data_IF_470026241977
#
_entry.id   IF_470026241977
#
_cell.length_a   1.000
_cell.length_b   1.000
_cell.length_c   1.000
_cell.angle_alpha   90.00
_cell.angle_beta   90.00
_cell.angle_gamma   90.00
#
_symmetry.space_group_name_H-M   'P 1'
#
loop_
_entity.id
_entity.type
_entity.pdbx_description
1 polymer ?
#
# COMPACT_ATOMS: atom_id res chain seq x y z
N UNK A 1 -8.36 -11.04 -39.69
CA UNK A 1 -7.44 -9.72 -38.96
C UNK A 1 -8.42 -8.94 -38.16
N UNK A 2 -8.52 -9.27 -37.40
CA UNK A 2 -9.13 -8.96 -36.03
C UNK A 2 -9.22 -8.01 -35.27
N UNK A 3 -9.06 -6.84 -35.25
CA UNK A 3 -8.95 -5.32 -34.59
C UNK A 3 -9.66 -5.82 -33.59
N UNK A 4 -8.89 -6.03 -32.31
CA UNK A 4 -9.59 -5.75 -30.82
C UNK A 4 -9.51 -4.21 -30.19
N UNK A 5 -10.83 -4.17 -30.39
CA UNK A 5 -11.37 -2.90 -30.11
C UNK A 5 -10.63 -2.81 -28.13
N UNK A 6 -9.49 -2.44 -28.51
CA UNK A 6 -9.15 -2.06 -26.72
C UNK A 6 -9.87 -1.06 -26.32
N UNK A 7 -11.07 -0.73 -25.87
CA UNK A 7 -11.51 0.48 -24.85
C UNK A 7 -10.79 0.60 -24.09
N UNK A 8 -10.09 1.52 -24.20
CA UNK A 8 -9.21 2.17 -23.03
C UNK A 8 -10.06 3.29 -22.29
N UNK A 9 -10.32 3.30 -20.81
CA UNK A 9 -10.90 4.22 -20.35
C UNK A 9 -9.33 5.05 -20.30
N UNK A 10 -10.29 6.38 -19.67
CA UNK A 10 -9.51 7.29 -19.48
C UNK A 10 -9.67 7.88 -18.07
N UNK A 11 -8.88 8.00 -17.45
CA UNK A 11 -9.60 7.74 -16.07
C UNK A 11 -8.83 9.65 -15.69
N UNK A 12 -9.56 10.53 -15.14
CA UNK A 12 -9.50 11.56 -14.67
C UNK A 12 -8.77 11.89 -13.54
N UNK A 13 -7.60 12.13 -12.74
CA UNK A 13 -7.15 12.59 -11.84
C UNK A 13 -8.14 13.95 -11.33
N UNK A 14 -8.30 14.84 -10.87
CA UNK A 14 -8.99 16.22 -10.63
C UNK A 14 -7.57 16.05 -9.67
N UNK A 15 -6.77 17.64 -9.60
CA UNK A 15 -6.54 17.93 -8.74
C UNK A 15 -7.24 18.97 -7.69
N UNK A 16 -7.07 19.41 -6.33
CA UNK A 16 -7.79 20.04 -6.04
C UNK A 16 -7.55 20.98 -5.92
N UNK A 17 -8.69 22.13 -6.12
CA UNK A 17 -9.09 23.57 -6.85
C UNK A 17 -9.22 24.46 -5.62
N UNK A 18 -8.80 25.62 -5.11
CA UNK A 18 -8.94 26.31 -4.43
C UNK A 18 -10.48 27.19 -5.11
N UNK A 19 -11.58 27.25 -4.11
CA UNK A 19 -13.22 27.89 -4.80
C UNK A 19 -13.15 29.54 -5.79
N UNK A 20 -11.89 29.20 -5.99
CA UNK A 20 -11.95 30.90 -7.04
C UNK A 20 -10.71 30.24 -8.73
N UNK A 21 -11.00 29.27 -8.66
CA UNK A 21 -10.27 29.32 -10.61
C UNK A 21 -8.85 28.54 -11.05
N UNK A 22 -8.14 28.97 -9.70
CA UNK A 22 -6.87 29.26 -9.39
C UNK A 22 -6.12 27.84 -10.01
N UNK A 23 -5.07 27.85 -11.01
CA UNK A 23 -4.64 26.45 -10.90
C UNK A 23 -3.70 26.02 -10.13
N UNK A 24 -4.09 25.13 -9.58
CA UNK A 24 -3.31 24.68 -8.39
C UNK A 24 -1.53 24.74 -8.83
N UNK A 25 -1.38 25.60 -7.88
CA UNK A 25 0.44 25.26 -7.51
C UNK A 25 1.15 24.10 -6.78
N UNK A 26 1.80 23.69 -7.70
CA UNK A 26 3.07 22.59 -6.96
C UNK A 26 4.50 22.91 -7.08
N UNK A 27 5.49 21.73 -6.90
CA UNK A 27 6.58 21.84 -7.11
C UNK A 27 6.75 20.01 -7.90
N UNK A 28 7.47 20.20 -8.65
CA UNK A 28 7.92 19.54 -10.02
C UNK A 28 9.57 18.94 -9.32
N UNK A 29 9.89 18.02 -9.12
CA UNK A 29 11.22 17.30 -9.35
C UNK A 29 11.44 16.13 -9.79
N UNK A 30 12.57 16.85 -10.61
CA UNK A 30 13.24 15.77 -11.52
C UNK A 30 14.12 14.87 -10.83
N UNK A 31 14.42 13.81 -11.93
CA UNK A 31 15.35 12.53 -11.12
C UNK A 31 16.45 12.75 -10.84
N UNK A 32 17.17 14.03 -11.44
CA UNK A 32 18.72 14.84 -11.14
C UNK A 32 18.17 15.29 -9.81
N UNK A 33 17.44 15.67 -8.67
CA UNK A 33 17.01 16.40 -7.88
C UNK A 33 16.71 17.95 -8.13
N UNK A 34 16.87 18.13 -9.02
CA UNK A 34 16.23 19.61 -9.26
C UNK A 34 14.58 19.86 -8.73
N UNK A 35 14.70 21.42 -8.69
CA UNK A 35 13.23 20.95 -8.06
C UNK A 35 12.85 22.68 -9.06
N UNK A 36 11.72 22.54 -9.33
CA UNK A 36 10.49 23.47 -10.33
C UNK A 36 9.06 24.05 -9.59
N UNK A 37 9.13 25.24 -8.78
CA UNK A 37 7.82 25.85 -8.75
C UNK A 37 6.64 26.12 -9.57
N UNK A 38 5.95 25.86 -9.74
CA UNK A 38 4.56 25.92 -10.87
C UNK A 38 3.37 25.56 -11.07
N UNK A 39 2.89 25.49 -12.25
CA UNK A 39 1.91 24.58 -12.29
C UNK A 39 1.60 23.45 -13.82
N UNK A 40 0.72 22.33 -13.55
CA UNK A 40 0.28 21.84 -15.06
C UNK A 40 -0.20 23.39 -16.00
N UNK A 41 0.85 22.78 -17.04
CA UNK A 41 -0.06 23.53 -18.53
C UNK A 41 -0.49 22.28 -19.32
N UNK A 42 -1.62 22.98 -19.78
CA UNK A 42 -2.03 21.54 -21.56
C UNK A 42 -1.31 20.70 -21.73
N UNK A 43 -0.87 19.59 -22.33
CA UNK A 43 -0.61 19.16 -22.77
C UNK A 43 -1.19 18.05 -23.54
N UNK A 44 -1.37 17.44 -24.68
CA UNK A 44 -2.12 16.45 -25.56
C UNK A 44 -1.01 15.32 -26.17
N UNK A 45 0.09 15.74 -25.63
CA UNK A 45 1.25 14.18 -26.03
C UNK A 45 1.12 13.44 -25.01
N UNK A 46 1.46 12.16 -25.00
CA UNK A 46 1.47 10.99 -24.27
C UNK A 46 2.68 11.27 -23.37
N UNK A 47 3.04 10.91 -22.19
CA UNK A 47 3.92 11.16 -21.57
C UNK A 47 4.92 12.66 -21.87
N UNK A 48 3.87 13.52 -22.17
CA UNK A 48 5.07 14.70 -21.89
C UNK A 48 4.24 15.38 -20.66
N UNK A 49 4.78 16.18 -19.65
CA UNK A 49 4.49 16.75 -18.73
C UNK A 49 4.91 17.94 -19.12
N UNK A 50 3.96 19.27 -19.41
CA UNK A 50 4.24 20.69 -19.45
C UNK A 50 4.01 21.23 -18.37
N UNK A 51 4.80 21.83 -17.99
CA UNK A 51 4.66 22.71 -16.86
C UNK A 51 5.27 24.44 -16.53
N UNK A 52 4.34 25.17 -16.11
CA UNK A 52 4.61 26.44 -16.26
C UNK A 52 5.28 27.14 -14.69
N UNK A 53 6.31 27.22 -15.01
CA UNK A 53 7.46 27.79 -13.54
C UNK A 53 6.85 29.37 -13.44
N UNK A 54 7.07 29.32 -11.89
CA UNK A 54 6.28 30.76 -11.72
C UNK A 54 6.87 31.76 -12.12
N UNK A 55 8.41 31.60 -12.40
CA UNK A 55 9.02 32.81 -12.97
C UNK A 55 9.59 32.70 -14.76
N UNK A 56 9.06 32.16 -15.23
CA UNK A 56 9.30 31.76 -16.58
C UNK A 56 8.35 32.54 -17.84
N UNK A 57 8.43 32.81 -18.58
CA UNK A 57 7.87 33.19 -19.56
C UNK A 57 7.11 32.18 -20.26
N UNK A 58 7.45 31.05 -20.77
CA UNK A 58 6.78 29.88 -21.49
C UNK A 58 7.06 28.37 -20.93
N UNK A 59 6.24 27.63 -20.83
CA UNK A 59 6.32 26.35 -20.14
C UNK A 59 7.53 25.54 -20.40
N UNK A 60 7.54 24.90 -19.83
CA UNK A 60 9.05 23.67 -20.08
C UNK A 60 8.06 22.60 -20.57
N UNK A 61 8.83 21.54 -20.80
CA UNK A 61 8.52 19.95 -21.49
C UNK A 61 9.32 18.93 -21.20
N UNK A 62 8.65 17.87 -20.44
CA UNK A 62 9.31 17.15 -19.69
C UNK A 62 8.58 15.89 -19.74
N UNK A 63 9.74 14.55 -20.11
CA UNK A 63 9.75 13.48 -20.39
C UNK A 63 9.22 13.15 -19.13
N UNK A 64 8.07 12.50 -18.97
CA UNK A 64 7.76 11.64 -17.38
C UNK A 64 8.21 11.00 -17.30
N UNK A 65 9.66 9.77 -17.71
CA UNK A 65 10.57 9.07 -17.32
C UNK A 65 12.20 10.07 -16.68
N UNK A 66 12.04 11.57 -16.74
CA UNK A 66 12.82 12.74 -15.88
C UNK A 66 12.12 12.87 -14.99
N UNK A 67 11.05 13.46 -14.46
CA UNK A 67 10.28 13.58 -13.20
C UNK A 67 10.34 12.19 -12.52
N UNK A 68 10.47 12.91 -11.28
CA UNK A 68 10.85 12.06 -9.90
C UNK A 68 9.45 12.23 -9.51
N UNK A 69 9.21 13.42 -9.27
CA UNK A 69 7.64 13.54 -8.75
C UNK A 69 6.90 14.66 -9.02
N UNK A 70 5.65 15.05 -9.03
CA UNK A 70 5.29 16.33 -8.70
C UNK A 70 4.31 16.69 -7.31
N UNK A 71 4.68 17.32 -6.29
CA UNK A 71 3.74 17.18 -5.53
C UNK A 71 2.81 18.41 -5.49
N UNK A 72 1.61 19.02 -4.94
CA UNK A 72 0.90 20.49 -4.41
C UNK A 72 0.43 20.13 -2.91
N UNK A 73 1.17 21.01 -2.00
CA UNK A 73 0.90 21.55 -0.94
C UNK A 73 -0.53 21.14 -0.91
N UNK A 74 -1.02 20.51 0.41
CA UNK A 74 -2.08 20.43 1.20
C UNK A 74 -2.51 21.52 2.23
N UNK A 75 -3.58 22.42 2.01
CA UNK A 75 -3.79 22.93 3.78
C UNK A 75 -4.70 22.39 4.38
N UNK A 76 -5.02 21.06 3.96
CA UNK A 76 -6.34 20.41 4.83
C UNK A 76 -5.34 19.19 4.96
N UNK A 77 -6.03 18.79 6.67
CA UNK A 77 -5.14 17.42 7.32
C UNK A 77 -5.58 16.17 5.95
N UNK A 78 -4.55 15.21 6.08
CA UNK A 78 -5.15 13.98 5.15
C UNK A 78 -6.22 13.59 5.26
N UNK A 79 -7.31 13.32 4.05
CA UNK A 79 -8.28 12.60 4.16
C UNK A 79 -8.15 11.48 4.34
N UNK A 80 -9.35 10.78 5.29
CA UNK A 80 -9.34 9.21 5.56
C UNK A 80 -9.67 8.48 4.14
N UNK A 81 -9.38 7.46 4.00
CA UNK A 81 -9.96 6.66 2.67
C UNK A 81 -11.51 6.59 2.99
N UNK A 82 -12.64 7.16 2.40
CA UNK A 82 -14.09 7.17 2.09
C UNK A 82 -14.28 6.04 1.04
N UNK A 83 -15.66 4.73 1.59
CA UNK A 83 -16.57 4.04 0.82
C UNK A 83 -16.96 3.32 1.41
N UNK A 84 -17.47 1.99 0.82
CA UNK A 84 -17.79 0.59 1.57
C UNK A 84 -16.91 -0.54 1.55
N UNK A 85 -16.23 -0.16 0.30
CA UNK A 85 -15.39 -1.15 -0.14
C UNK A 85 -14.19 -0.45 -0.64
N UNK A 86 -12.66 -1.02 -0.35
CA UNK A 86 -11.36 -0.92 -0.64
C UNK A 86 -10.89 -1.54 -1.82
N UNK A 87 -10.58 -1.75 -3.09
CA UNK A 87 -9.84 -2.70 -3.94
C UNK A 87 -8.97 -2.14 -3.97
N UNK A 88 -7.57 -3.01 -3.75
CA UNK A 88 -6.57 -3.10 -4.08
C UNK A 88 -5.68 -4.03 -5.75
N UNK A 89 -5.48 -3.61 -6.54
CA UNK A 89 -4.63 -3.95 -7.89
C UNK A 89 -3.44 -4.41 -7.49
N UNK A 90 -2.97 -5.65 -8.04
CA UNK A 90 -1.81 -5.74 -8.07
C UNK A 90 -0.55 -5.39 -8.17
N UNK A 91 -0.97 -3.72 -9.35
CA UNK A 91 -0.10 -3.06 -9.82
C UNK A 91 0.06 -2.10 -8.29
N UNK A 92 -0.42 -2.47 -7.04
CA UNK A 92 -0.63 -1.33 -5.94
C UNK A 92 -1.35 -0.75 -5.94
N UNK A 93 -2.29 -0.25 -7.27
CA UNK A 93 -3.18 0.43 -7.21
C UNK A 93 -4.30 0.80 -6.45
N UNK A 94 -5.07 1.61 -5.73
CA UNK A 94 -6.34 1.02 -4.59
C UNK A 94 -7.22 2.50 -4.42
N UNK A 95 -8.41 2.09 -4.76
CA UNK A 95 -9.47 3.31 -4.88
C UNK A 95 -10.73 2.56 -3.96
N UNK A 96 -11.46 3.13 -3.89
CA UNK A 96 -12.91 3.18 -2.74
C UNK A 96 -14.19 2.85 -3.80
N UNK A 97 -15.14 2.29 -3.49
CA UNK A 97 -16.23 2.32 -4.44
C UNK A 97 -17.41 1.54 -3.31
N UNK A 98 -18.26 0.64 -4.14
CA UNK A 98 -19.24 -0.01 -4.26
C UNK A 98 -19.11 -0.97 -5.12
N UNK A 99 -18.89 -2.56 -4.77
CA UNK A 99 -19.04 -3.50 -5.87
C UNK A 99 -20.50 -3.13 -6.30
N UNK A 100 -20.81 -3.82 -7.72
CA UNK A 100 -22.01 -3.72 -8.79
C UNK A 100 -21.80 -4.41 -9.36
N UNK A 101 -20.76 -5.20 -9.65
CA UNK A 101 -20.72 -6.29 -10.32
C UNK A 101 -19.34 -7.52 -9.94
N UNK A 102 -19.60 -8.95 -10.33
CA UNK A 102 -18.68 -9.43 -10.44
C UNK A 102 -18.68 -10.61 -11.21
N UNK A 103 -17.72 -10.66 -11.89
CA UNK A 103 -17.36 -12.29 -12.94
C UNK A 103 -16.24 -12.86 -12.83
N UNK A 104 -15.82 -13.89 -13.59
CA UNK A 104 -14.45 -14.45 -14.13
C UNK A 104 -12.99 -13.78 -14.55
N UNK A 105 -14.38 -12.54 -15.38
CA UNK A 105 -13.45 -11.27 -15.99
C UNK A 105 -13.42 -9.98 -15.33
N UNK A 106 -13.89 -9.94 -15.06
CA UNK A 106 -14.20 -8.12 -14.35
C UNK A 106 -15.03 -8.13 -13.40
N UNK A 107 -14.75 -6.31 -12.77
CA UNK A 107 -15.72 -6.28 -11.32
C UNK A 107 -16.40 -5.37 -11.87
N UNK A 108 -17.29 -4.72 -11.62
CA UNK A 108 -17.91 -3.55 -12.00
C UNK A 108 -17.54 -2.85 -10.08
N UNK A 109 -16.86 -1.51 -10.07
CA UNK A 109 -17.28 -0.57 -9.39
C UNK A 109 -17.53 0.51 -9.14
N UNK A 110 -18.46 0.83 -8.62
CA UNK A 110 -18.89 2.59 -8.31
C UNK A 110 -18.37 3.06 -7.94
N UNK A 111 -17.24 3.51 -8.28
CA UNK A 111 -15.72 4.57 -7.39
C UNK A 111 -16.51 5.94 -6.98
N UNK A 112 -15.93 6.29 -5.60
CA UNK A 112 -15.81 7.00 -4.97
C UNK A 112 -15.33 8.50 -5.90
N UNK A 113 -14.35 8.21 -6.50
CA UNK A 113 -13.80 9.07 -7.46
C UNK A 113 -14.01 9.33 -9.29
N UNK A 114 -14.08 8.14 -9.33
CA UNK A 114 -14.38 7.69 -11.04
C UNK A 114 -15.91 7.39 -11.61
N UNK A 115 -16.46 7.28 -10.95
CA UNK A 115 -17.43 6.67 -11.21
C UNK A 115 -17.50 5.18 -11.49
N UNK A 116 -18.15 4.82 -11.92
CA UNK A 116 -18.53 3.42 -12.47
C UNK A 116 -17.48 2.96 -13.70
N UNK A 117 -16.38 2.16 -12.80
CA UNK A 117 -15.45 1.47 -13.59
C UNK A 117 -15.39 -0.09 -13.47
N UNK A 118 -14.72 -0.75 -14.71
CA UNK A 118 -14.56 -2.12 -15.27
C UNK A 118 -13.32 -1.95 -14.95
N UNK A 119 -12.59 -3.44 -13.33
CA UNK A 119 -11.76 -3.72 -13.45
C UNK A 119 -11.15 -5.06 -14.05
N UNK A 120 -10.74 -5.68 -14.42
CA UNK A 120 -9.97 -6.79 -14.97
C UNK A 120 -10.39 -7.78 -13.33
N UNK A 121 -10.61 -8.82 -13.35
CA UNK A 121 -10.66 -9.74 -12.25
C UNK A 121 -9.52 -10.75 -11.67
N UNK A 122 -8.56 -10.77 -12.80
CA UNK A 122 -7.07 -10.60 -12.58
C UNK A 122 -5.98 -10.32 -11.77
N UNK A 123 -6.77 -8.81 -12.42
CA UNK A 123 -5.76 -7.32 -11.31
C UNK A 123 -6.00 -7.30 -10.27
N UNK A 124 -7.22 -7.60 -9.75
CA UNK A 124 -7.45 -7.26 -8.37
C UNK A 124 -6.57 -8.66 -7.27
N UNK A 125 -6.08 -7.96 -6.62
CA UNK A 125 -5.04 -8.45 -5.87
C UNK A 125 -6.03 -8.86 -4.22
N UNK A 126 -7.24 -7.77 -3.66
CA UNK A 126 -7.94 -8.05 -2.79
C UNK A 126 -8.90 -6.80 -2.81
N UNK A 127 -10.07 -7.33 -1.89
CA UNK A 127 -11.55 -6.39 -2.02
C UNK A 127 -11.11 -6.34 -0.54
N UNK A 128 -11.65 -5.09 0.30
CA UNK A 128 -12.02 -5.40 1.81
C UNK A 128 -12.52 -4.46 2.01
N UNK A 129 -13.81 -4.66 3.12
CA UNK A 129 -14.38 -3.35 3.67
C UNK A 129 -13.87 -2.43 4.51
N UNK A 130 -14.07 -1.35 4.24
CA UNK A 130 -13.33 -0.40 5.05
C UNK A 130 -13.98 0.35 6.45
N UNK A 131 -14.82 -0.16 6.35
CA UNK A 131 -15.94 0.41 7.36
C UNK A 131 -16.37 -1.18 8.14
N UNK A 132 -16.93 -1.32 9.70
CA UNK A 132 -17.10 -2.19 9.86
C UNK A 132 -16.42 -3.94 9.64
N UNK A 133 -14.98 -3.15 9.20
CA UNK A 133 -14.05 -4.72 9.24
C UNK A 133 -13.65 -5.30 10.47
N UNK A 134 -14.16 -6.00 11.31
CA UNK A 134 -13.33 -6.34 12.74
C UNK A 134 -12.10 -6.71 12.31
N UNK A 135 -11.58 -7.82 11.16
CA UNK A 135 -10.40 -7.78 11.04
C UNK A 135 -9.43 -6.45 11.15
N UNK A 136 -9.44 -5.18 10.34
CA UNK A 136 -8.80 -4.48 10.24
C UNK A 136 -8.79 -3.00 11.29
N UNK A 137 -7.20 -3.46 11.18
CA UNK A 137 -6.70 -2.71 12.25
C UNK A 137 -6.40 -1.41 11.80
N UNK A 138 -5.74 -1.41 10.67
CA UNK A 138 -4.92 0.07 10.33
C UNK A 138 -5.06 -0.73 8.64
N UNK A 139 -5.33 0.45 8.07
CA UNK A 139 -5.57 0.47 6.61
C UNK A 139 -4.58 0.56 5.55
N UNK A 140 -4.24 1.52 6.24
CA UNK A 140 -2.72 2.28 4.98
C UNK A 140 -2.23 3.51 5.77
N UNK A 141 -0.90 3.72 4.95
CA UNK A 141 -0.59 5.12 5.53
C UNK A 141 -1.23 6.33 4.82
N UNK A 142 -1.42 7.59 5.44
CA UNK A 142 -2.08 8.68 5.51
C UNK A 142 -0.96 9.79 5.54
N UNK A 143 0.44 9.51 4.94
CA UNK A 143 1.29 10.57 5.55
C UNK A 143 2.18 10.35 7.25
N UNK A 144 1.95 11.63 7.91
CA UNK A 144 2.28 11.57 9.40
C UNK A 144 1.10 10.91 10.27
N UNK A 145 -0.11 10.55 10.09
CA UNK A 145 -0.90 10.93 11.09
C UNK A 145 -0.88 9.52 11.75
N UNK A 146 -1.10 9.58 12.72
CA UNK A 146 -0.75 7.98 13.59
C UNK A 146 0.68 8.25 13.87
N UNK A 147 1.66 8.89 13.35
CA UNK A 147 3.05 8.77 13.48
C UNK A 147 2.85 9.82 14.99
N UNK A 148 3.83 9.63 15.63
CA UNK A 148 5.22 10.11 16.67
C UNK A 148 6.12 11.07 15.87
N UNK A 149 5.89 11.55 14.91
CA UNK A 149 7.56 12.99 14.39
C UNK A 149 7.90 13.85 15.02
N UNK A 150 9.47 13.31 15.25
CA UNK A 150 9.65 14.13 16.41
C UNK A 150 11.02 15.26 14.77
N UNK A 151 10.94 16.57 15.31
CA UNK A 151 11.28 17.59 14.31
C UNK A 151 10.43 17.50 12.73
N UNK A 152 11.66 17.45 11.90
CA UNK A 152 11.71 17.59 10.48
C UNK A 152 12.45 16.32 9.59
N UNK A 153 12.67 15.12 10.74
CA UNK A 153 13.57 14.43 10.16
C UNK A 153 12.81 13.56 9.54
N UNK A 154 11.29 12.93 9.18
CA UNK A 154 10.20 12.67 8.59
C UNK A 154 9.62 13.45 7.66
N UNK A 155 9.81 13.22 6.79
CA UNK A 155 8.93 14.06 5.25
C UNK A 155 7.75 13.06 5.11
N UNK A 156 6.56 13.51 4.58
CA UNK A 156 5.70 13.41 3.62
C UNK A 156 5.85 13.19 2.35
N UNK A 157 5.65 12.66 1.59
CA UNK A 157 5.80 12.26 0.11
C UNK A 157 4.69 11.49 -0.63
N UNK A 158 3.37 12.49 -0.67
CA UNK A 158 1.67 12.12 -0.08
C UNK A 158 1.98 11.73 0.73
N UNK A 159 1.48 10.06 0.59
CA UNK A 159 0.57 9.12 1.79
C UNK A 159 1.78 8.83 2.13
N UNK A 160 2.95 8.07 1.18
CA UNK A 160 4.60 7.86 1.65
C UNK A 160 5.18 8.65 3.21
N UNK A 161 6.14 8.05 3.69
CA UNK A 161 6.77 8.45 4.88
C UNK A 161 8.21 8.49 4.05
N UNK A 162 9.15 9.39 4.44
CA UNK A 162 10.31 9.29 4.00
C UNK A 162 11.82 10.10 4.57
N UNK A 163 12.67 9.45 5.02
CA UNK A 163 13.59 10.29 5.66
C UNK A 163 15.13 9.51 4.93
N UNK A 164 15.84 10.75 5.02
CA UNK A 164 17.29 10.77 4.60
C UNK A 164 18.38 11.39 5.36
N UNK A 165 17.86 11.23 6.93
CA UNK A 165 18.41 11.72 8.08
C UNK A 165 19.07 10.55 8.68
N UNK A 166 20.48 10.61 8.99
CA UNK A 166 20.96 9.32 9.84
C UNK A 166 20.55 9.36 11.13
N UNK A 167 20.13 8.09 11.90
CA UNK A 167 19.59 8.07 13.34
C UNK A 167 18.06 8.59 13.23
N UNK A 168 17.40 9.22 12.19
CA UNK A 168 16.35 9.66 12.15
C UNK A 168 15.03 8.36 12.67
N UNK A 169 14.33 9.08 13.66
CA UNK A 169 13.09 8.07 14.47
C UNK A 169 11.73 8.34 14.37
N UNK A 170 11.08 7.56 13.79
CA UNK A 170 9.61 7.52 14.21
C UNK A 170 8.74 6.38 14.76
N UNK A 171 7.79 6.19 15.52
CA UNK A 171 7.00 5.59 15.98
C UNK A 171 5.38 5.91 16.40
N UNK A 172 4.69 4.67 15.89
CA UNK A 172 3.04 5.27 16.12
C UNK A 172 2.78 3.70 16.90
N UNK A 173 1.42 4.40 17.72
CA UNK A 173 0.62 3.74 18.47
C UNK A 173 -0.71 2.69 17.29
N UNK A 174 -0.07 1.71 17.14
CA UNK A 174 -1.19 1.76 16.34
C UNK A 174 -2.28 0.26 16.87
N UNK A 175 -2.28 0.38 18.04
CA UNK A 175 -3.36 -0.88 18.41
C UNK A 175 -2.69 -2.37 18.20
N UNK A 176 -1.63 -2.89 17.84
CA UNK A 176 -1.46 -4.11 16.98
C UNK A 176 -1.69 -5.45 18.10
N UNK A 177 -2.66 -5.81 17.69
CA UNK A 177 -3.25 -7.05 18.51
C UNK A 177 -2.26 -8.28 18.80
N UNK A 178 -2.64 -9.13 19.79
CA UNK A 178 -1.59 -9.83 20.36
C UNK A 178 -1.63 -11.17 19.21
N UNK A 179 -2.31 -11.03 18.42
CA UNK A 179 -1.95 -12.21 17.17
C UNK A 179 -2.44 -10.96 15.80
N UNK A 180 -1.46 -10.93 15.02
CA UNK A 180 -1.79 -9.47 14.37
C UNK A 180 -0.75 -10.41 12.44
N UNK A 181 -1.51 -10.09 11.63
CA UNK A 181 -1.04 -9.73 10.59
C UNK A 181 -0.34 -8.35 9.78
N UNK A 182 0.99 -7.74 9.75
CA UNK A 182 1.24 -6.54 9.59
C UNK A 182 1.98 -6.53 8.07
N UNK A 183 1.40 -5.97 7.06
CA UNK A 183 2.27 -5.91 5.82
C UNK A 183 2.49 -4.67 5.06
N UNK A 184 3.89 -4.85 5.09
CA UNK A 184 4.69 -3.42 4.62
C UNK A 184 5.77 -3.19 3.63
N UNK A 185 6.14 -2.21 2.97
CA UNK A 185 6.67 -2.05 1.78
C UNK A 185 7.85 -1.13 2.47
N UNK A 186 9.06 -1.32 2.37
CA UNK A 186 9.87 -0.23 2.50
C UNK A 186 10.79 0.11 1.09
N UNK A 187 11.29 1.08 0.91
CA UNK A 187 11.71 1.26 -0.69
C UNK A 187 13.50 1.87 0.17
N UNK A 188 14.13 2.27 -1.05
CA UNK A 188 15.32 3.21 -0.82
C UNK A 188 16.30 3.46 -2.37
N UNK A 189 16.65 4.31 -2.60
CA UNK A 189 17.63 4.66 -3.80
C UNK A 189 19.10 4.25 -3.50
N UNK A 190 19.67 4.13 -2.73
CA UNK A 190 20.83 3.95 -2.68
C UNK A 190 21.03 2.24 -0.99
N UNK A 191 21.71 2.26 -1.11
CA UNK A 191 21.78 0.63 -0.04
C UNK A 191 21.43 1.06 1.55
N UNK A 192 20.52 0.59 1.84
CA UNK A 192 20.06 0.86 3.10
C UNK A 192 20.60 1.11 4.82
N UNK A 193 20.17 1.42 5.70
CA UNK A 193 20.55 0.57 7.01
C UNK A 193 19.08 1.24 7.76
N UNK A 194 18.71 0.19 8.24
CA UNK A 194 17.15 0.67 9.09
C UNK A 194 17.00 -0.68 9.84
N UNK A 195 16.15 -0.09 11.21
CA UNK A 195 15.57 -1.26 11.91
C UNK A 195 14.10 -0.85 12.15
N UNK A 196 13.32 -1.48 11.40
CA UNK A 196 11.47 -1.70 11.65
C UNK A 196 11.56 -2.55 12.69
N UNK A 197 10.83 -2.37 13.52
CA UNK A 197 10.20 -2.90 15.00
C UNK A 197 8.84 -2.89 14.89
N UNK A 198 8.39 -4.47 14.80
CA UNK A 198 6.77 -5.02 15.38
C UNK A 198 6.86 -5.18 16.77
N UNK A 199 5.11 -4.37 16.95
CA UNK A 199 4.89 -4.80 18.33
C UNK A 199 5.91 -4.03 19.45
N UNK A 200 6.70 -2.84 19.03
CA UNK A 200 7.27 -2.24 20.20
C UNK A 200 6.24 -1.28 21.03
N UNK A 201 6.73 -0.82 22.18
CA UNK A 201 6.79 0.08 23.10
C UNK A 201 6.67 1.40 22.63
N UNK A 202 5.25 1.85 22.67
CA UNK A 202 4.92 3.21 21.63
C UNK A 202 5.49 4.29 22.41
N UNK A 203 5.78 4.09 24.05
CA UNK A 203 6.42 5.05 24.95
C UNK A 203 7.66 4.87 25.01
N UNK A 204 8.18 4.05 24.85
CA UNK A 204 9.71 4.17 24.65
C UNK A 204 10.59 5.23 23.31
N UNK A 205 10.91 5.97 24.18
CA UNK A 205 12.07 7.25 23.62
C UNK A 205 13.19 6.13 22.73
N UNK A 206 13.91 5.11 23.70
CA UNK A 206 15.65 4.94 22.88
C UNK A 206 14.97 3.54 22.54
N UNK A 207 16.16 3.79 21.21
CA UNK A 207 16.11 2.26 20.65
C UNK A 207 16.81 1.42 21.18
N UNK A 208 16.17 0.79 21.91
CA UNK A 208 16.45 -0.64 22.58
C UNK A 208 16.11 -1.67 21.78
N UNK A 209 17.51 -2.93 21.60
CA UNK A 209 16.98 -3.91 20.81
C UNK A 209 15.97 -5.41 21.84
N UNK A 210 15.71 -4.76 22.83
CA UNK A 210 14.84 -5.56 23.57
C UNK A 210 13.20 -5.43 23.30
N UNK A 211 13.43 -3.90 22.35
CA UNK A 211 11.96 -3.75 22.40
C UNK A 211 11.85 -4.02 20.86
N UNK A 212 10.07 -4.51 20.96
CA UNK A 212 9.70 -5.37 20.01
C UNK A 212 10.36 -6.23 19.04
N UNK A 213 10.05 -7.09 18.26
CA UNK A 213 10.01 -7.73 17.19
C UNK A 213 11.11 -7.29 15.76
N UNK A 214 12.05 -7.36 15.52
CA UNK A 214 13.11 -6.22 14.97
C UNK A 214 13.39 -7.04 13.27
N UNK A 215 12.84 -6.13 12.57
CA UNK A 215 13.94 -6.72 11.12
C UNK A 215 14.88 -5.39 11.19
N UNK A 216 16.19 -5.84 10.73
CA UNK A 216 17.09 -4.83 10.68
C UNK A 216 17.96 -5.68 9.79
N UNK A 217 18.88 -4.32 9.12
CA UNK A 217 19.80 -4.34 8.20
C UNK A 217 21.16 -4.93 8.84
N UNK A 218 22.11 -5.73 8.37
CA UNK A 218 22.72 -6.00 8.92
C UNK A 218 23.99 -6.08 7.44
N UNK A 219 24.62 -5.26 6.92
CA UNK A 219 25.82 -4.88 5.94
C UNK A 219 24.31 -5.09 4.27
N UNK A 220 24.16 -6.69 4.01
CA UNK A 220 23.68 -6.77 3.04
C UNK A 220 22.55 -7.89 3.43
N UNK A 221 22.60 -7.95 5.16
CA UNK A 221 21.74 -9.13 5.32
C UNK A 221 20.67 -8.21 5.40
N UNK A 222 19.26 -8.56 5.05
CA UNK A 222 17.74 -8.26 5.99
C UNK A 222 17.93 -9.20 7.12
N UNK A 223 17.79 -9.19 8.35
CA UNK A 223 18.01 -10.38 9.36
C UNK A 223 16.28 -10.15 10.31
N UNK A 224 15.49 -10.78 11.19
CA UNK A 224 14.98 -11.13 11.94
C UNK A 224 15.35 -10.85 13.34
N UNK A 225 14.84 -10.19 13.88
CA UNK A 225 15.87 -10.41 15.84
C UNK A 225 14.71 -10.32 16.73
N UNK A 226 14.66 -11.55 17.45
CA UNK A 226 13.91 -10.51 18.99
C UNK A 226 15.14 -11.01 20.50
N UNK A 227 14.92 -9.87 21.00
CA UNK A 227 16.04 -10.46 22.00
C UNK A 227 15.51 -9.91 23.68
N UNK A 228 15.11 -10.44 24.63
CA UNK A 228 15.13 -10.16 25.95
C UNK A 228 15.85 -11.13 27.62
N UNK A 229 16.07 -10.03 28.52
CA UNK A 229 17.19 -11.32 29.20
C UNK A 229 18.25 -11.79 28.60
N UNK A 230 17.96 -12.81 28.62
CA UNK A 230 19.43 -14.13 28.42
C UNK A 230 18.57 -14.76 26.96
N UNK A 231 17.93 -14.77 26.50
CA UNK A 231 17.13 -15.05 25.01
C UNK A 231 16.70 -13.99 24.18
N UNK A 232 17.81 -14.59 22.95
CA UNK A 232 17.66 -14.45 21.84
C UNK A 232 17.77 -15.25 20.32
N UNK A 233 16.87 -14.63 19.39
CA UNK A 233 16.73 -15.87 18.38
C UNK A 233 16.76 -14.84 17.03
N UNK A 234 17.38 -15.07 15.81
CA UNK A 234 17.30 -14.54 14.86
C UNK A 234 17.45 -15.66 13.99
N UNK A 235 17.02 -14.68 12.73
CA UNK A 235 16.92 -15.81 11.36
C UNK A 235 17.28 -14.65 10.15
N UNK A 236 17.43 -15.30 9.09
CA UNK A 236 17.75 -14.74 7.96
C UNK A 236 16.72 -14.02 7.09
N UNK A 237 16.14 -13.24 6.90
CA UNK A 237 15.28 -12.98 6.10
C UNK A 237 15.08 -12.74 4.48
N UNK A 238 16.04 -12.01 4.25
CA UNK A 238 16.91 -11.94 2.76
C UNK A 238 18.08 -11.22 2.52
N UNK A 239 18.61 -11.67 1.41
CA UNK A 239 19.73 -10.54 1.21
C UNK A 239 19.71 -9.32 -0.08
N UNK A 240 19.93 -8.45 0.57
CA UNK A 240 19.72 -6.89 -0.11
C UNK A 240 21.10 -7.08 -1.27
N UNK A 241 20.63 -7.13 -2.33
CA UNK A 241 22.30 -6.92 -3.21
C UNK A 241 21.70 -5.17 -3.88
N UNK A 242 22.39 -4.89 -4.67
CA UNK A 242 22.69 -3.25 -4.95
C UNK A 242 21.52 -3.14 -6.10
N UNK A 243 21.11 -4.45 -6.41
CA UNK A 243 19.98 -4.01 -7.52
C UNK A 243 18.17 -4.18 -7.28
N UNK A 244 18.42 -4.43 -5.55
CA UNK A 244 17.11 -4.55 -4.67
C UNK A 244 17.15 -3.10 -4.10
N UNK A 245 16.18 -2.44 -4.24
CA UNK A 245 15.21 -1.61 -4.14
C UNK A 245 14.27 -1.26 -3.49
N UNK A 246 13.86 -2.28 -2.99
CA UNK A 246 12.59 -2.73 -2.37
C UNK A 246 12.47 -4.08 -1.48
N UNK A 247 11.51 -3.88 -0.19
CA UNK A 247 11.49 -5.32 -0.13
C UNK A 247 9.89 -4.69 0.35
N UNK A 248 8.71 -5.80 0.16
CA UNK A 248 7.62 -5.72 0.44
C UNK A 248 7.47 -7.58 0.94
N UNK A 249 6.89 -7.20 2.50
CA UNK A 249 7.08 -8.08 3.45
C UNK A 249 5.78 -8.47 4.18
N UNK A 250 5.46 -9.74 4.78
CA UNK A 250 4.30 -9.64 5.48
C UNK A 250 4.52 -10.63 6.89
N UNK A 251 4.38 -9.94 7.49
CA UNK A 251 4.74 -10.61 9.43
C UNK A 251 3.52 -11.18 9.95
N UNK A 252 3.36 -11.93 10.38
CA UNK A 252 2.37 -12.92 11.17
C UNK A 252 3.48 -13.06 12.25
N UNK A 253 2.88 -12.00 13.39
CA UNK A 253 3.28 -12.02 14.52
C UNK A 253 2.39 -12.41 16.01
N UNK A 254 2.71 -13.69 16.87
CA UNK A 254 1.77 -14.08 17.69
C UNK A 254 2.88 -13.66 18.87
N UNK A 255 2.11 -12.45 19.47
CA UNK A 255 3.08 -12.20 20.86
C UNK A 255 2.81 -12.84 21.86
N UNK A 256 1.56 -13.72 22.31
CA UNK A 256 1.28 -14.41 22.80
C UNK A 256 2.17 -15.91 23.30
N UNK A 257 2.07 -16.28 22.08
CA UNK A 257 3.29 -17.59 22.32
C UNK A 257 4.61 -17.09 21.51
N UNK A 258 4.99 -15.92 21.44
CA UNK A 258 6.68 -15.31 21.13
C UNK A 258 6.92 -15.71 20.33
N UNK A 259 6.56 -15.51 18.43
CA UNK A 259 6.69 -15.94 17.89
C UNK A 259 6.57 -15.03 16.65
N UNK A 260 7.42 -15.19 15.76
CA UNK A 260 6.67 -14.32 14.39
C UNK A 260 7.34 -15.24 13.05
N UNK A 261 6.28 -14.99 11.74
CA UNK A 261 6.79 -15.72 10.64
C UNK A 261 6.76 -14.78 9.54
N UNK A 262 7.76 -14.04 8.76
CA UNK A 262 7.84 -13.55 7.71
C UNK A 262 7.74 -14.10 6.44
N UNK A 263 6.98 -13.43 5.38
CA UNK A 263 6.69 -13.98 4.22
C UNK A 263 6.85 -12.93 3.44
N UNK A 264 7.49 -13.11 1.89
CA UNK A 264 7.26 -12.19 0.69
C UNK A 264 5.99 -11.93 0.61
N UNK A 265 5.64 -10.84 -0.73
CA UNK A 265 4.25 -10.54 -0.89
C UNK A 265 3.47 -11.27 -1.56
N UNK A 266 4.21 -12.52 -2.51
CA UNK A 266 4.13 -13.79 -3.21
C UNK A 266 3.18 -14.87 -2.39
N UNK A 267 3.56 -14.71 -0.95
CA UNK A 267 3.52 -15.79 -0.27
C UNK A 267 4.42 -17.35 -0.13
N UNK A 268 5.71 -16.71 0.10
CA UNK A 268 6.87 -17.05 0.31
C UNK A 268 7.36 -16.96 1.46
N UNK A 269 7.66 -18.13 2.03
CA UNK A 269 8.37 -18.38 3.29
C UNK A 269 9.61 -17.27 3.17
N UNK A 270 9.99 -16.64 4.30
CA UNK A 270 11.05 -15.87 4.07
C UNK A 270 12.16 -15.44 5.41
N UNK A 271 11.21 -16.19 6.73
CA UNK A 271 12.10 -16.16 7.87
C UNK A 271 11.42 -16.14 9.07
N UNK A 272 11.16 -17.08 10.20
CA UNK A 272 10.91 -17.51 11.40
C UNK A 272 11.73 -17.44 12.34
N UNK A 273 11.35 -16.95 14.06
CA UNK A 273 11.79 -17.33 15.32
C UNK A 273 10.83 -17.22 16.08
N UNK A 274 11.42 -18.14 17.40
CA UNK A 274 10.74 -17.79 18.29
C UNK A 274 11.43 -17.42 20.04
N UNK A 275 10.76 -16.40 20.65
CA UNK A 275 11.12 -16.31 21.71
C UNK A 275 9.62 -16.05 22.79
N UNK A 276 10.23 -17.08 23.48
CA UNK A 276 8.95 -17.27 24.54
C UNK A 276 8.44 -15.86 25.33
N UNK A 277 7.05 -15.27 25.57
CA UNK A 277 6.49 -13.81 25.92
C UNK A 277 7.57 -13.83 27.43
N UNK A 278 8.20 -13.32 27.65
CA UNK A 278 8.50 -12.39 29.24
C UNK A 278 6.85 -12.70 30.12
N UNK A 279 6.98 -13.46 31.30
CA UNK A 279 5.97 -13.48 31.97
C UNK A 279 5.59 -11.95 32.75
N UNK A 280 4.85 -11.78 33.22
CA UNK A 280 4.36 -10.15 33.56
C UNK A 280 4.38 -9.06 32.69
N UNK A 281 4.56 -9.49 31.42
CA UNK A 281 4.83 -8.55 30.24
C UNK A 281 3.75 -8.33 29.15
N UNK A 282 2.95 -6.85 28.73
CA UNK A 282 2.55 -6.86 27.45
C UNK A 282 2.72 -7.07 26.51
N UNK A 283 2.02 -7.30 25.68
CA UNK A 283 2.77 -7.01 23.93
C UNK A 283 2.28 -6.22 23.59
N UNK A 284 3.99 -5.40 22.70
CA UNK A 284 3.66 -4.07 21.74
C UNK A 284 2.52 -3.79 21.03
N UNK A 285 2.31 -2.60 21.05
CA UNK A 285 1.35 -2.65 20.71
C UNK A 285 1.75 -1.55 18.99
N UNK A 286 3.10 -1.10 19.40
CA UNK A 286 3.51 0.28 18.31
C UNK A 286 4.23 -0.49 17.25
N UNK A 287 4.68 0.63 16.39
CA UNK A 287 5.86 0.17 14.93
C UNK A 287 6.38 1.24 15.71
N UNK A 288 7.70 0.99 14.97
CA UNK A 288 8.92 2.00 15.06
C UNK A 288 9.90 1.81 14.04
N UNK A 289 10.04 3.12 13.51
CA UNK A 289 11.47 3.22 12.19
C UNK A 289 12.31 3.90 12.64
N UNK A 290 13.31 3.00 12.33
CA UNK A 290 15.28 3.83 12.69
C UNK A 290 15.33 3.81 11.60
N UNK A 291 15.84 4.99 10.74
CA UNK A 291 16.57 5.02 9.64
C UNK A 291 18.20 5.45 10.04
N UNK A 292 18.88 4.28 10.38
CA UNK A 292 20.48 4.36 10.77
C UNK A 292 21.23 5.04 9.71
N UNK A 293 21.15 4.69 8.82
CA UNK A 293 21.78 5.21 7.66
C UNK A 293 21.19 5.21 6.04
N UNK A 294 21.78 6.55 5.35
CA UNK A 294 20.70 6.58 3.93
C UNK A 294 19.28 7.03 3.71
N UNK A 295 18.75 6.75 2.43
CA UNK A 295 17.39 7.58 2.47
C UNK A 295 16.70 6.31 2.24
N UNK A 296 15.55 5.80 3.23
CA UNK A 296 14.35 4.94 2.94
C UNK A 296 12.94 5.41 3.09
N UNK A 297 12.50 5.34 2.25
CA UNK A 297 10.96 5.29 2.16
C UNK A 297 9.92 4.23 2.81
N UNK A 298 9.08 4.86 3.74
CA UNK A 298 7.96 3.60 3.90
C UNK A 298 6.46 3.96 2.94
N UNK A 299 6.31 2.64 2.17
CA UNK A 299 5.57 2.88 0.65
C UNK A 299 4.27 2.10 1.38
N UNK A 300 4.09 1.30 2.28
CA UNK A 300 2.57 0.52 2.96
C UNK A 300 2.99 0.48 4.22
N UNK A 301 1.90 0.44 4.87
CA UNK A 301 1.53 -0.19 6.04
C UNK A 301 0.30 -0.86 6.34
N UNK A 302 0.17 -1.90 6.52
CA UNK A 302 -1.55 -2.23 7.15
C UNK A 302 -1.13 -3.35 8.05
N UNK A 303 -2.19 -3.52 8.92
CA UNK A 303 -2.23 -4.33 9.90
C UNK A 303 -3.52 -5.02 10.01
N UNK A 304 -4.15 -6.02 10.50
CA UNK A 304 -4.77 -6.67 10.24
C UNK A 304 -5.20 -7.78 11.24
N UNK A 305 -6.00 -8.08 12.08
CA UNK A 305 -6.24 -9.26 13.28
C UNK A 305 -5.89 -10.66 12.31
N UNK A 306 -5.16 -11.08 13.27
CA UNK A 306 -4.81 -13.06 12.41
C UNK A 306 -5.53 -14.02 13.79
N UNK A 307 -6.24 -14.72 13.73
CA UNK A 307 -6.87 -15.91 13.90
C UNK A 307 -5.82 -17.08 13.91
N UNK A 308 -4.43 -16.66 13.72
CA UNK A 308 -3.30 -17.67 14.20
C UNK A 308 -2.83 -18.75 12.78
N UNK A 309 -3.83 -18.82 11.88
CA UNK A 309 -3.57 -19.55 10.65
C UNK A 309 -2.67 -18.78 9.71
N UNK A 310 -1.40 -19.83 9.37
CA UNK A 310 -1.07 -19.20 8.50
C UNK A 310 -1.28 -19.16 6.70
N UNK A 311 -0.98 -18.03 5.95
CA UNK A 311 -1.85 -18.48 4.79
C UNK A 311 -1.20 -19.77 3.88
N UNK A 312 -2.75 -20.41 3.65
CA UNK A 312 -2.32 -21.34 2.89
C UNK A 312 -1.99 -20.86 1.09
N UNK A 313 -1.29 -21.37 0.14
CA UNK A 313 -0.91 -21.03 -0.79
C UNK A 313 -2.75 -20.83 -2.08
N UNK A 314 -3.42 -19.62 -2.37
CA UNK A 314 -4.35 -19.13 -3.04
C UNK A 314 -4.15 -19.76 -4.60
N UNK A 315 -4.74 -20.60 -5.09
CA UNK A 315 -4.93 -21.78 -5.97
C UNK A 315 -5.27 -20.53 -7.30
N UNK A 316 -4.69 -20.44 -8.56
CA UNK A 316 -4.90 -20.14 -10.02
C UNK A 316 -6.18 -20.04 -10.27
N UNK A 317 -6.76 -18.88 -9.93
CA UNK A 317 -8.07 -18.62 -10.45
C UNK A 317 -9.62 -18.63 -9.19
N UNK A 318 -8.99 -18.99 -8.07
CA UNK A 318 -9.74 -18.76 -6.83
C UNK A 318 -9.23 -17.86 -6.16
N UNK A 319 -10.24 -17.76 -5.17
CA UNK A 319 -10.17 -16.75 -4.21
C UNK A 319 -10.44 -17.50 -2.90
N UNK A 320 -9.32 -16.39 -2.00
CA UNK A 320 -10.16 -16.56 -0.05
C UNK A 320 -10.95 -15.40 0.12
N UNK A 321 -12.05 -16.13 0.46
CA UNK A 321 -13.45 -14.83 1.15
C UNK A 321 -13.19 -15.40 2.92
N UNK A 322 -12.29 -14.63 3.32
CA UNK A 322 -12.51 -14.13 4.34
C UNK A 322 -13.59 -13.50 5.39
N UNK A 323 -14.05 -14.18 6.09
CA UNK A 323 -15.14 -14.35 6.78
C UNK A 323 -15.04 -13.33 8.29
N UNK A 324 -16.16 -12.89 8.74
CA UNK A 324 -16.42 -12.21 10.13
C UNK A 324 -16.15 -12.95 11.10
N UNK A 325 -16.60 -14.33 10.91
CA UNK A 325 -16.06 -15.16 11.93
C UNK A 325 -15.17 -15.12 12.12
N UNK A 326 -13.67 -14.92 11.41
CA UNK A 326 -12.25 -15.45 11.05
C UNK A 326 -11.82 -16.09 10.22
N UNK A 327 -13.01 -17.16 9.73
CA UNK A 327 -13.36 -18.00 8.90
C UNK A 327 -12.50 -17.60 7.39
N UNK A 328 -11.73 -18.82 6.91
CA UNK A 328 -11.32 -18.34 5.31
C UNK A 328 -11.79 -19.43 4.26
N UNK A 329 -12.96 -19.67 3.21
CA UNK A 329 -13.56 -20.25 2.03
C UNK A 329 -12.59 -19.76 1.14
N UNK A 330 -11.93 -20.92 0.08
CA UNK A 330 -11.43 -20.79 -1.02
C UNK A 330 -12.75 -21.27 -1.67
N UNK A 331 -12.70 -20.47 -3.01
CA UNK A 331 -13.28 -20.61 -4.21
C UNK A 331 -13.44 -19.74 -5.38
N UNK A 332 -13.80 -20.51 -6.24
CA UNK A 332 -13.86 -19.86 -7.86
C UNK A 332 -14.97 -18.59 -7.83
N UNK A 333 -15.23 -17.74 -7.98
CA UNK A 333 -15.80 -16.13 -7.90
C UNK A 333 -16.76 -16.52 -9.12
N UNK A 334 -18.11 -16.66 -8.94
CA UNK A 334 -19.50 -16.67 -10.21
C UNK A 334 -20.17 -15.94 -10.50
N UNK A 335 -20.15 -14.72 -9.65
CA UNK A 335 -20.97 -13.45 -9.15
C UNK A 335 -20.98 -12.31 -8.29
N UNK A 336 -21.72 -11.62 -8.32
CA UNK A 336 -22.34 -10.27 -7.13
C UNK A 336 -23.45 -10.08 -7.27
N UNK A 337 -24.59 -10.36 -6.53
CA UNK A 337 -26.07 -9.75 -7.18
C UNK A 337 -26.17 -8.39 -5.77
N UNK A 338 -26.22 -7.36 -6.74
CA UNK A 338 -26.13 -6.38 -6.11
C UNK A 338 -27.25 -5.99 -5.14
N UNK A 339 -28.69 -6.29 -5.93
CA UNK A 339 -30.06 -6.88 -5.10
C UNK A 339 -29.99 -7.02 -3.90
N UNK A 340 -28.92 -8.21 -3.47
CA UNK A 340 -29.06 -9.03 -2.85
C UNK A 340 -27.46 -9.00 -1.71
N UNK A 341 -26.68 -8.14 -2.15
CA UNK A 341 -25.51 -8.09 -1.64
C UNK A 341 -25.09 -9.33 -0.72
N UNK A 342 -24.80 -10.22 -2.06
CA UNK A 342 -24.88 -11.60 -2.10
C UNK A 342 -23.44 -11.95 -2.93
N UNK A 343 -22.12 -12.58 -2.12
CA UNK A 343 -20.80 -13.14 -3.20
C UNK A 343 -21.79 -14.28 -3.75
N UNK A 344 -21.26 -14.98 -4.98
CA UNK A 344 -21.67 -15.96 -5.15
C UNK A 344 -20.07 -16.85 -5.53
N UNK A 345 -19.72 -17.96 -4.83
CA UNK A 345 -18.41 -18.42 -5.06
C UNK A 345 -18.46 -20.18 -5.38
N UNK A 346 -17.66 -20.89 -6.32
CA UNK A 346 -17.82 -22.17 -6.37
C UNK A 346 -17.33 -22.76 -4.95
N UNK A 347 -17.91 -23.61 -4.63
CA UNK A 347 -16.41 -24.72 -3.93
C UNK A 347 -17.41 -26.00 -3.94
N UNK A 348 -15.97 -26.85 -4.85
CA UNK A 348 -15.97 -28.07 -5.39
C UNK A 348 -16.93 -28.16 -6.37
N UNK A 349 -18.43 -28.84 -6.39
CA UNK A 349 -18.62 -28.78 -6.96
C UNK A 349 -20.50 -27.73 -6.70
N UNK A 350 -20.47 -27.49 -5.55
CA UNK A 350 -21.36 -26.58 -5.11
C UNK A 350 -21.41 -25.05 -5.16
N UNK A 351 -22.25 -24.65 -5.71
CA UNK A 351 -22.08 -22.43 -5.89
C UNK A 351 -22.55 -22.13 -4.27
N UNK A 352 -22.13 -21.75 -3.37
CA UNK A 352 -22.45 -21.17 -2.03
C UNK A 352 -22.63 -19.38 -2.04
N UNK A 353 -23.39 -19.16 -1.40
CA UNK A 353 -23.36 -17.59 -1.51
C UNK A 353 -23.66 -17.11 0.26
N UNK A 354 -22.68 -15.67 0.14
CA UNK A 354 -22.72 -15.11 1.34
C UNK A 354 -23.12 -14.16 1.11
N UNK A 355 -23.35 -13.18 2.00
CA UNK A 355 -23.47 -11.96 2.15
C UNK A 355 -22.58 -10.88 1.90
N UNK A 356 -22.57 -10.10 1.72
CA UNK A 356 -21.07 -8.66 1.88
C UNK A 356 -20.90 -8.30 3.35
N UNK A 357 -22.13 -8.23 4.25
CA UNK A 357 -22.00 -7.89 5.96
C UNK A 357 -20.49 -9.57 6.30
N UNK A 358 -20.89 -10.34 5.89
CA UNK A 358 -20.49 -11.73 6.35
C UNK A 358 -19.02 -11.77 5.93
N UNK A 359 -18.53 -11.10 4.05
CA UNK A 359 -17.03 -11.42 3.73
C UNK A 359 -16.50 -10.04 3.74
N UNK A 360 -15.64 -10.29 4.81
CA UNK A 360 -15.17 -8.82 5.21
C UNK A 360 -13.82 -8.60 4.11
N UNK A 361 -13.29 -9.91 3.65
CA UNK A 361 -12.00 -9.17 2.73
C UNK A 361 -12.52 -10.88 2.00
N UNK A 362 -12.10 -9.87 0.05
CA UNK A 362 -11.91 -11.17 -0.85
C UNK A 362 -10.50 -10.87 -1.12
N UNK A 363 -9.49 -12.22 -0.93
CA UNK A 363 -8.15 -12.16 -1.28
C UNK A 363 -7.69 -12.97 -2.60
N UNK A 364 -7.07 -12.69 -3.62
CA UNK A 364 -6.79 -13.20 -4.57
C UNK A 364 -4.58 -13.73 -4.16
N UNK A 365 -4.25 -14.78 -4.88
CA UNK A 365 -3.06 -14.96 -4.85
C UNK A 365 -2.18 -14.24 -5.98
N UNK A 366 -0.77 -13.93 -5.71
CA UNK A 366 0.17 -13.12 -5.90
C UNK A 366 -0.16 -13.40 -7.92
N UNK A 367 -0.38 -12.17 -8.35
CA UNK A 367 -0.41 -12.55 -10.21
C UNK A 367 1.45 -13.00 -10.35
N UNK A 368 1.00 -13.12 -11.52
CA UNK A 368 2.44 -14.35 -12.08
C UNK A 368 3.61 -12.71 -13.17
N UNK A 369 2.79 -12.08 -13.19
CA UNK A 369 3.80 -10.82 -13.60
C UNK A 369 2.75 -9.66 -13.30
N UNK A 370 3.52 -8.29 -12.91
CA UNK A 370 2.63 -7.54 -13.60
C UNK A 370 3.69 -6.44 -14.04
N UNK A 371 3.27 -5.68 -15.05
CA UNK A 371 3.05 -4.87 -16.09
C UNK A 371 3.26 -3.20 -15.45
N UNK A 372 4.66 -3.39 -15.97
CA UNK A 372 5.39 -2.12 -15.65
C UNK A 372 4.71 -0.66 -16.14
N UNK A 373 5.10 0.48 -14.81
CA UNK A 373 3.67 1.84 -15.25
C UNK A 373 5.21 2.94 -15.23
N UNK A 374 4.68 3.84 -16.51
CA UNK A 374 5.54 5.26 -16.43
C UNK A 374 5.33 6.06 -15.13
N UNK A 375 4.17 6.08 -14.64
CA UNK A 375 3.63 7.30 -13.70
C UNK A 375 2.91 6.07 -12.68
N UNK A 376 3.14 6.91 -11.25
CA UNK A 376 1.43 6.70 -10.38
C UNK A 376 1.19 7.84 -10.03
N UNK A 377 -0.43 8.47 -10.16
CA UNK A 377 -0.85 9.77 -9.31
C UNK A 377 -1.93 9.13 -8.18
N UNK A 378 -1.53 10.22 -7.38
CA UNK A 378 -2.30 9.79 -6.20
C UNK A 378 -2.93 10.71 -5.02
N UNK A 379 -4.21 10.44 -4.78
CA UNK A 379 -4.96 11.73 -3.98
C UNK A 379 -4.64 11.69 -2.74
N UNK A 380 -5.02 12.53 -1.82
CA UNK A 380 -5.03 13.00 -0.44
C UNK A 380 -5.67 11.69 0.18
N UNK A 381 -6.29 11.85 0.18
CA UNK A 381 -6.99 10.29 0.68
C UNK A 381 -6.19 8.99 0.44
N UNK A 382 -5.12 9.12 0.17
CA UNK A 382 -4.27 7.46 -0.18
C UNK A 382 -5.05 6.81 -1.38
N UNK A 383 -6.34 7.33 -2.44
CA UNK A 383 -6.54 6.52 -3.63
C UNK A 383 -5.26 7.05 -4.19
N UNK A 384 -4.89 5.71 -5.31
CA UNK A 384 -3.82 5.64 -5.98
C UNK A 384 -4.16 5.27 -7.21
N UNK A 385 -3.78 5.39 -8.36
CA UNK A 385 -3.44 4.92 -9.90
C UNK A 385 -2.58 5.04 -10.71
N UNK A 386 -2.18 4.05 -11.35
CA UNK A 386 -0.71 3.93 -12.18
C UNK A 386 -1.42 3.36 -13.53
N UNK A 387 -0.36 4.21 -14.68
CA UNK A 387 -0.40 3.66 -16.10
C UNK A 387 0.35 4.56 -16.83
N UNK A 388 0.31 5.09 -17.81
CA UNK A 388 0.38 6.15 -18.54
C UNK A 388 0.07 7.29 -19.19
N UNK A 389 0.56 8.47 -18.85
CA UNK A 389 0.02 9.67 -19.03
C UNK A 389 -0.50 9.85 -20.44
N UNK A 390 -1.76 10.06 -21.29
CA UNK A 390 -1.98 10.30 -21.95
C UNK A 390 -2.20 11.78 -22.34
N UNK A 391 -3.12 12.48 -21.26
CA UNK A 391 -2.62 13.95 -21.40
C UNK A 391 -2.76 14.86 -20.40
N UNK A 392 -2.47 16.11 -20.06
CA UNK A 392 -2.35 16.97 -19.15
C UNK A 392 -3.68 18.22 -19.32
N UNK A 393 -4.17 18.16 -18.58
CA UNK A 393 -5.02 19.66 -18.31
C UNK A 393 -4.78 20.14 -17.33
N UNK A 394 -5.37 21.59 -17.47
CA UNK A 394 -4.85 22.43 -16.46
C UNK A 394 -4.86 22.24 -14.74
N UNK A 395 -5.74 21.60 -14.52
CA UNK A 395 -5.97 20.80 -13.16
C UNK A 395 -6.54 19.43 -13.11
N UNK A 396 -6.10 18.33 -13.92
CA UNK A 396 -6.43 17.16 -14.34
C UNK A 396 -5.56 16.35 -15.61
N UNK A 397 -4.79 15.29 -14.55
CA UNK A 397 -4.13 14.28 -15.53
C UNK A 397 -5.15 13.55 -15.69
N UNK A 398 -4.77 12.79 -17.50
CA UNK A 398 -6.03 11.80 -18.33
C UNK A 398 -4.90 10.27 -18.23
N UNK A 399 -4.90 9.36 -17.63
CA UNK A 399 -3.88 8.56 -17.29
C UNK A 399 -4.55 7.72 -17.89
N UNK A 400 -4.11 6.72 -18.29
CA UNK A 400 -4.75 5.24 -19.27
C UNK A 400 -4.27 4.27 -18.15
N UNK A 401 -4.73 3.24 -17.28
CA UNK A 401 -4.84 2.40 -16.80
C UNK A 401 -4.37 0.91 -17.09
N UNK A 402 -4.21 0.28 -17.31
CA UNK A 402 -4.21 -0.60 -18.19
C UNK A 402 -5.27 -2.12 -17.14
N UNK A 403 -5.50 -1.73 -16.11
CA UNK A 403 -6.27 -2.84 -15.29
C UNK A 403 -7.80 -2.17 -15.21
N UNK A 404 -7.83 -0.98 -15.72
CA UNK A 404 -9.25 -0.39 -15.34
C UNK A 404 -9.44 0.15 -17.04
N UNK A 405 -11.30 -0.10 -17.08
CA UNK A 405 -11.71 0.81 -18.24
C UNK A 405 -13.01 0.88 -18.56
#
# INVERSE_FOLDING_TARGET
MNLRNTFALLLVVAIATNAFGDVPQGVLTLSGGDAVSGAFENSNEPNILRWQGKHFLSPFEFDVSTVSSVNFPTQQPPAQLTGELAVELASGDMFTGRLLQWNDQHLEIDSVHFGVVHVKAESVRRIYRLTENPLLVYSGLTGVAGWNVHGTEWREDGPFLETSQDDAKISGDFQIPDKAMIEFELSWPQKPNFALVLGADPDLKEDKRQDGWRLEMWDQLLGVLREHKDIADVDRVAMILPSVKRVHLIAYLDQLEGSIQIFTADGSPAGKISVPPVEGTKPGRGIRIVNRHGTIRLERLRIARWNGQLPTSIPKGEIAYHLADGTTQLGIPQGFDADTREYMFKVGDDVKRSSEADVVMSERGPPEAVEARSMATMLQDGTRLSGQLERVEAASLVVQCPDIS
#
